data_IF_339570358917
#
_entry.id   IF_339570358917
#
_cell.length_a   1.000
_cell.length_b   1.000
_cell.length_c   1.000
_cell.angle_alpha   90.00
_cell.angle_beta   90.00
_cell.angle_gamma   90.00
#
_symmetry.space_group_name_H-M   'P 1'
#
loop_
_entity.id
_entity.type
_entity.pdbx_description
1 polymer ?
#
# COMPACT_ATOMS: atom_id res chain seq x y z
N UNK A 1 -36.86 -4.75 54.68
CA UNK A 1 -36.41 -4.26 52.89
C UNK A 1 -37.97 -4.55 52.31
N UNK A 2 -38.66 -3.62 51.72
CA UNK A 2 -39.84 -4.17 51.07
C UNK A 2 -39.34 -5.14 49.78
N UNK A 3 -40.38 -6.31 49.74
CA UNK A 3 -40.03 -7.13 48.85
C UNK A 3 -40.28 -7.05 47.73
N UNK A 4 -40.66 -5.83 46.92
CA UNK A 4 -40.68 -5.27 45.55
C UNK A 4 -39.54 -5.40 45.00
N UNK A 5 -38.63 -4.30 45.93
CA UNK A 5 -37.03 -4.31 45.99
C UNK A 5 -36.30 -4.83 46.00
N UNK A 6 -36.28 -6.53 46.39
CA UNK A 6 -35.46 -7.68 46.46
C UNK A 6 -35.58 -8.39 45.41
N UNK A 7 -37.03 -8.59 44.57
CA UNK A 7 -37.01 -9.03 43.14
C UNK A 7 -36.38 -7.88 42.01
N UNK A 8 -36.56 -6.66 41.97
CA UNK A 8 -36.02 -6.25 41.27
C UNK A 8 -34.65 -5.97 41.50
N UNK A 9 -33.81 -6.28 42.16
CA UNK A 9 -32.37 -6.59 42.33
C UNK A 9 -31.76 -8.03 42.33
N UNK A 10 -32.68 -9.30 42.63
CA UNK A 10 -32.76 -10.36 42.28
C UNK A 10 -32.30 -10.78 40.83
N UNK A 11 -33.33 -9.91 40.31
CA UNK A 11 -33.35 -10.25 38.22
C UNK A 11 -31.90 -9.29 37.86
N UNK A 12 -31.74 -7.90 38.41
CA UNK A 12 -30.76 -6.93 37.61
C UNK A 12 -28.99 -7.50 37.33
N UNK A 13 -28.62 -8.10 38.34
CA UNK A 13 -27.37 -9.01 38.35
C UNK A 13 -27.39 -9.92 37.26
N UNK A 14 -28.39 -10.82 36.89
CA UNK A 14 -28.33 -12.03 36.00
C UNK A 14 -28.90 -11.29 34.54
N UNK A 15 -29.70 -10.19 34.49
CA UNK A 15 -29.81 -9.07 33.74
C UNK A 15 -28.59 -9.03 32.87
N UNK A 16 -27.64 -7.85 33.81
CA UNK A 16 -26.46 -7.25 33.14
C UNK A 16 -25.22 -8.49 33.22
N UNK A 17 -25.40 -9.76 33.49
CA UNK A 17 -24.47 -10.21 33.22
C UNK A 17 -24.86 -11.10 31.94
N UNK A 18 -25.89 -11.23 31.61
CA UNK A 18 -26.71 -11.94 30.05
C UNK A 18 -26.50 -10.50 29.03
N UNK A 19 -26.12 -9.24 29.27
CA UNK A 19 -26.01 -8.15 28.70
C UNK A 19 -24.60 -7.97 28.51
N UNK A 20 -23.53 -8.56 29.56
CA UNK A 20 -21.91 -8.12 29.32
C UNK A 20 -21.66 -9.63 27.99
N UNK A 21 -22.23 -10.68 28.40
CA UNK A 21 -22.00 -11.63 27.60
C UNK A 21 -22.59 -11.42 26.35
N UNK A 22 -23.01 -10.63 25.73
CA UNK A 22 -23.68 -10.45 24.77
C UNK A 22 -22.95 -9.26 24.20
N UNK A 23 -23.09 -8.76 24.60
CA UNK A 23 -22.17 -7.26 24.57
C UNK A 23 -20.37 -7.59 24.18
N UNK A 24 -19.71 -8.75 24.49
CA UNK A 24 -18.28 -9.32 24.40
C UNK A 24 -18.20 -10.35 23.60
N UNK A 25 -19.54 -10.85 23.65
CA UNK A 25 -19.48 -12.09 21.80
C UNK A 25 -19.54 -10.77 20.36
N UNK A 26 -20.57 -9.52 20.79
CA UNK A 26 -20.40 -8.77 19.50
C UNK A 26 -19.01 -8.26 19.20
N UNK A 27 -18.24 -8.17 20.52
CA UNK A 27 -16.97 -7.05 20.20
C UNK A 27 -15.82 -8.24 19.78
N UNK A 28 -15.95 -9.25 20.00
CA UNK A 28 -15.24 -10.61 19.22
C UNK A 28 -15.19 -10.69 17.85
N UNK A 29 -16.64 -10.61 17.23
CA UNK A 29 -17.25 -10.84 16.51
C UNK A 29 -16.78 -9.48 15.53
N UNK A 30 -16.70 -8.12 15.72
CA UNK A 30 -16.30 -7.50 15.25
C UNK A 30 -14.61 -7.31 15.31
N UNK A 31 -13.74 -7.33 16.36
CA UNK A 31 -12.46 -7.91 16.28
C UNK A 31 -11.87 -8.98 15.11
N UNK A 32 -12.76 -10.09 15.30
CA UNK A 32 -12.47 -10.73 13.96
C UNK A 32 -12.47 -10.27 12.48
N UNK A 33 -13.37 -9.31 11.98
CA UNK A 33 -13.24 -9.02 11.05
C UNK A 33 -12.25 -7.27 10.98
N UNK A 34 -12.40 -6.81 12.07
CA UNK A 34 -11.10 -5.88 11.66
C UNK A 34 -9.80 -5.76 11.59
N UNK A 35 -9.91 -7.30 12.16
CA UNK A 35 -8.10 -7.84 11.58
C UNK A 35 -8.10 -7.97 10.09
N UNK A 36 -9.13 -8.37 9.31
CA UNK A 36 -8.69 -8.57 7.90
C UNK A 36 -8.87 -7.40 7.11
N UNK A 37 -9.81 -6.31 7.89
CA UNK A 37 -9.73 -5.01 7.57
C UNK A 37 -8.58 -4.30 7.29
N UNK A 38 -7.78 -4.08 8.58
CA UNK A 38 -6.48 -4.01 8.23
C UNK A 38 -5.24 -4.61 7.92
N UNK A 39 -5.20 -5.88 7.56
CA UNK A 39 -4.47 -6.65 6.49
C UNK A 39 -4.62 -6.13 5.02
N UNK A 40 -5.80 -6.08 5.13
CA UNK A 40 -6.16 -5.06 3.31
C UNK A 40 -5.71 -3.74 3.00
N UNK A 41 -5.98 -3.16 4.52
CA UNK A 41 -5.77 -1.41 4.55
C UNK A 41 -4.12 -1.55 4.41
N UNK A 42 -3.19 -1.82 4.70
CA UNK A 42 -1.70 -2.55 5.15
C UNK A 42 -1.39 -2.76 3.43
N UNK A 43 -1.93 -3.91 2.71
CA UNK A 43 -1.68 -4.25 1.78
C UNK A 43 -1.94 -3.25 0.35
N UNK A 44 -3.27 -2.34 0.52
CA UNK A 44 -3.80 -1.59 -0.27
C UNK A 44 -2.81 -0.44 -0.18
N UNK A 45 -2.30 -0.03 0.63
CA UNK A 45 -0.93 1.26 0.77
C UNK A 45 0.60 0.84 0.36
N UNK A 46 0.80 -0.48 0.26
CA UNK A 46 2.00 -0.68 -0.70
C UNK A 46 1.33 -0.57 -1.64
N UNK A 47 0.06 -1.08 -2.42
CA UNK A 47 -0.05 -1.15 -3.49
C UNK A 47 -0.23 -0.04 -4.22
N UNK A 48 -0.78 1.41 -3.54
CA UNK A 48 -1.11 2.62 -3.74
C UNK A 48 0.56 3.50 -3.78
N UNK A 49 1.16 3.06 -2.72
CA UNK A 49 2.55 4.22 -3.55
C UNK A 49 3.55 3.40 -4.28
N UNK A 50 3.06 2.01 -4.72
CA UNK A 50 4.13 1.59 -5.64
C UNK A 50 3.23 2.30 -7.10
N UNK A 51 1.93 2.38 -7.17
CA UNK A 51 1.25 2.62 -8.38
C UNK A 51 1.31 4.36 -8.48
N UNK A 52 1.34 5.35 -7.29
CA UNK A 52 1.70 6.33 -6.97
C UNK A 52 3.19 7.51 -7.48
N UNK A 53 4.36 6.41 -6.95
CA UNK A 53 5.58 6.66 -7.72
C UNK A 53 5.53 6.31 -9.05
N UNK A 54 4.85 5.06 -10.30
CA UNK A 54 5.01 4.93 -11.16
C UNK A 54 4.46 6.29 -12.15
N UNK A 55 3.05 6.74 -11.95
CA UNK A 55 2.63 7.74 -12.35
C UNK A 55 2.78 9.14 -12.23
N UNK A 56 3.79 9.18 -10.77
CA UNK A 56 4.66 10.61 -10.30
C UNK A 56 5.76 10.74 -11.66
N UNK A 57 6.50 9.61 -11.41
CA UNK A 57 7.73 9.74 -12.43
C UNK A 57 6.95 9.47 -14.13
N UNK A 58 5.98 9.11 -14.57
CA UNK A 58 4.98 9.03 -16.16
C UNK A 58 4.91 10.52 -15.90
N UNK A 59 4.12 11.43 -15.38
CA UNK A 59 3.30 12.44 -15.71
C UNK A 59 3.46 13.33 -14.67
N UNK A 60 4.41 13.19 -13.36
CA UNK A 60 4.31 14.33 -12.37
C UNK A 60 5.56 15.37 -12.50
N UNK A 61 5.88 16.30 -11.62
CA UNK A 61 6.77 17.56 -11.53
C UNK A 61 7.58 16.87 -10.61
N UNK A 62 9.23 17.14 -10.39
CA UNK A 62 9.80 16.83 -9.41
C UNK A 62 9.67 16.66 -8.20
N UNK A 63 8.75 17.48 -7.76
CA UNK A 63 8.07 17.80 -6.23
C UNK A 63 7.62 16.26 -5.74
N UNK A 64 6.27 16.09 -7.19
CA UNK A 64 5.36 14.87 -6.77
C UNK A 64 6.53 13.41 -6.85
N UNK A 65 7.42 13.39 -7.99
CA UNK A 65 8.41 12.23 -7.58
C UNK A 65 9.22 12.48 -6.44
N UNK A 66 9.44 13.13 -5.74
CA UNK A 66 10.30 13.18 -4.73
C UNK A 66 9.48 12.66 -3.56
N UNK A 67 8.39 13.64 -3.33
CA UNK A 67 7.28 12.91 -2.43
C UNK A 67 7.17 11.27 -2.66
N UNK A 68 6.12 11.08 -3.70
CA UNK A 68 6.13 9.70 -3.79
C UNK A 68 7.31 8.56 -3.71
N UNK A 69 7.94 8.91 -4.15
CA UNK A 69 9.63 8.01 -4.24
C UNK A 69 10.36 7.94 -2.57
N UNK A 70 9.73 9.00 -1.75
CA UNK A 70 10.23 8.60 -0.35
C UNK A 70 9.24 7.97 0.08
N UNK A 71 7.41 8.05 -0.05
CA UNK A 71 6.52 6.82 0.63
C UNK A 71 6.69 5.89 0.09
N UNK A 72 7.18 5.14 -0.99
CA UNK A 72 7.43 4.16 -1.77
C UNK A 72 8.53 3.76 -0.88
N UNK A 73 9.45 4.24 -0.53
CA UNK A 73 10.78 3.63 0.08
C UNK A 73 10.74 3.36 1.63
N UNK A 74 9.50 3.82 2.17
CA UNK A 74 9.06 3.50 3.50
C UNK A 74 8.03 2.50 3.48
N UNK A 75 7.38 2.57 2.46
CA UNK A 75 6.07 1.19 2.03
C UNK A 75 6.62 0.16 1.93
N UNK A 76 8.32 0.33 1.00
CA UNK A 76 9.16 -1.29 1.06
C UNK A 76 9.15 -2.12 1.76
N UNK A 77 9.43 -1.94 2.57
CA UNK A 77 9.22 -2.64 4.08
C UNK A 77 8.51 -3.12 4.37
N UNK A 78 7.16 -2.53 4.55
CA UNK A 78 6.22 -3.45 4.85
C UNK A 78 5.61 -4.21 3.30
N UNK A 79 6.51 -4.22 2.23
CA UNK A 79 5.98 -4.87 1.61
C UNK A 79 6.51 -6.51 1.51
N UNK A 80 7.79 -6.29 2.23
CA UNK A 80 8.17 -7.94 2.45
C UNK A 80 7.55 -8.80 3.70
N UNK A 81 6.72 -8.13 4.48
CA UNK A 81 6.11 -9.26 5.72
C UNK A 81 4.98 -9.00 4.76
N UNK A 82 4.07 -8.21 4.39
CA UNK A 82 2.40 -8.21 3.98
C UNK A 82 2.73 -8.99 2.71
N UNK A 83 3.28 -9.52 1.30
CA UNK A 83 3.18 -10.04 0.59
C UNK A 83 3.90 -11.38 0.27
N UNK A 84 3.74 -12.35 -0.71
CA UNK A 84 4.66 -13.25 -1.36
C UNK A 84 5.92 -12.55 -2.15
N UNK A 85 6.87 -13.59 -2.11
CA UNK A 85 7.89 -12.94 -2.83
C UNK A 85 8.18 -12.64 -4.09
N UNK A 86 6.76 -13.06 -5.13
CA UNK A 86 6.48 -12.50 -6.24
C UNK A 86 6.11 -11.02 -6.76
N UNK A 87 5.48 -10.30 -5.30
CA UNK A 87 5.18 -9.19 -5.65
C UNK A 87 6.04 -8.12 -4.90
N UNK A 88 6.89 -8.51 -4.08
CA UNK A 88 8.13 -8.04 -3.24
C UNK A 88 9.22 -8.15 -4.40
N UNK A 89 9.56 -9.26 -5.06
CA UNK A 89 10.31 -9.19 -6.49
C UNK A 89 10.07 -7.78 -7.76
N UNK A 90 8.80 -7.70 -7.64
CA UNK A 90 8.44 -7.00 -8.66
C UNK A 90 8.29 -5.39 -7.98
N UNK A 91 7.92 -5.28 -6.59
CA UNK A 91 8.41 -3.77 -5.86
C UNK A 91 9.68 -3.55 -5.80
N UNK A 92 10.95 -4.35 -6.21
CA UNK A 92 11.89 -4.28 -6.50
C UNK A 92 12.33 -4.11 -7.25
N UNK A 93 12.00 -4.55 -8.52
CA UNK A 93 12.05 -4.44 -10.10
C UNK A 93 11.62 -2.92 -10.66
N UNK A 94 10.44 -2.77 -9.71
CA UNK A 94 10.03 -0.77 -10.11
C UNK A 94 11.11 0.23 -9.30
N UNK A 95 11.44 -0.47 -8.09
CA UNK A 95 12.53 0.76 -7.40
C UNK A 95 13.73 0.87 -8.34
N UNK A 96 14.09 -0.05 -9.04
CA UNK A 96 15.46 -0.49 -9.80
C UNK A 96 15.22 0.38 -10.77
N UNK A 97 13.81 0.39 -11.39
CA UNK A 97 13.48 1.14 -12.72
C UNK A 97 13.42 2.41 -12.69
N UNK A 98 12.84 2.66 -11.19
CA UNK A 98 12.56 4.12 -11.07
C UNK A 98 14.43 4.85 -10.72
N UNK A 99 15.00 4.02 -10.09
CA UNK A 99 16.33 4.54 -9.99
C UNK A 99 17.45 5.05 -11.00
N UNK A 100 16.72 3.75 -11.85
CA UNK A 100 17.71 4.09 -13.24
C UNK A 100 17.19 5.19 -13.93
N UNK A 101 15.91 5.53 -14.31
CA UNK A 101 15.28 6.57 -14.93
C UNK A 101 15.89 7.66 -14.07
N UNK A 102 15.68 8.07 -13.09
CA UNK A 102 16.08 9.30 -12.23
C UNK A 102 17.61 9.48 -12.66
N UNK A 103 18.19 8.14 -12.59
CA UNK A 103 20.06 8.61 -13.08
C UNK A 103 20.06 9.01 -14.39
N UNK A 104 19.02 8.45 -15.30
CA UNK A 104 19.55 9.21 -16.82
C UNK A 104 19.29 10.99 -16.99
N UNK A 105 18.29 11.12 -16.23
CA UNK A 105 17.08 12.37 -16.28
C UNK A 105 18.23 13.31 -15.37
N UNK A 106 19.04 12.96 -14.25
CA UNK A 106 20.34 13.39 -13.57
C UNK A 106 21.62 13.77 -14.82
N UNK A 107 21.91 12.76 -15.60
CA UNK A 107 22.81 12.69 -16.69
C UNK A 107 22.06 13.59 -18.00
N UNK A 108 21.23 13.52 -18.03
CA UNK A 108 20.81 14.29 -19.47
C UNK A 108 20.57 16.11 -18.75
N UNK A 109 20.01 16.60 -17.83
CA UNK A 109 20.56 17.68 -16.99
C UNK A 109 21.95 18.32 -16.62
N UNK A 110 22.74 16.95 -16.71
CA UNK A 110 24.37 17.72 -16.98
C UNK A 110 24.57 17.79 -18.09
N UNK A 111 24.39 17.14 -19.52
CA UNK A 111 24.74 17.00 -20.61
C UNK A 111 25.20 18.65 -20.95
N UNK A 112 26.04 18.98 -21.59
CA UNK A 112 26.99 19.77 -21.95
C UNK A 112 26.73 20.04 -23.66
N UNK A 113 26.65 18.80 -24.40
CA UNK A 113 27.05 18.76 -25.62
C UNK A 113 25.72 18.18 -26.22
N UNK A 114 25.61 18.68 -27.56
CA UNK A 114 23.92 18.30 -27.94
C UNK A 114 23.99 16.67 -28.48
N UNK A 115 25.40 15.69 -28.87
CA UNK A 115 25.42 14.74 -29.06
C UNK A 115 25.24 13.69 -27.46
N UNK A 116 25.55 14.53 -26.49
CA UNK A 116 25.44 13.70 -25.43
C UNK A 116 23.92 14.08 -25.14
N UNK A 117 23.72 14.98 -25.46
CA UNK A 117 22.14 15.26 -24.42
C UNK A 117 21.43 14.73 -25.53
N UNK A 118 21.31 14.12 -26.86
CA UNK A 118 20.42 12.85 -27.67
C UNK A 118 20.52 11.63 -27.55
N UNK A 119 22.02 11.32 -27.08
CA UNK A 119 22.14 9.95 -26.51
C UNK A 119 21.44 9.74 -24.93
N UNK A 120 21.24 11.04 -24.05
CA UNK A 120 21.35 10.74 -22.72
C UNK A 120 19.37 10.60 -22.68
N UNK A 121 19.09 11.34 -24.14
CA UNK A 121 17.37 11.21 -24.66
C UNK A 121 17.05 9.98 -24.84
N UNK A 122 17.92 9.62 -25.55
CA UNK A 122 17.54 8.25 -25.77
C UNK A 122 17.19 7.15 -24.86
N UNK A 123 18.46 7.40 -23.76
CA UNK A 123 18.36 6.16 -22.55
C UNK A 123 17.26 6.58 -21.99
N UNK A 124 16.60 7.73 -21.85
CA UNK A 124 15.79 8.25 -20.70
C UNK A 124 14.32 7.51 -21.00
N UNK A 125 14.43 7.56 -22.54
CA UNK A 125 13.04 7.64 -22.88
C UNK A 125 12.64 6.07 -23.25
N UNK A 126 13.73 5.38 -23.09
CA UNK A 126 13.90 3.89 -23.05
C UNK A 126 13.56 3.71 -21.90
N UNK A 127 13.89 4.12 -20.91
CA UNK A 127 13.75 4.18 -19.44
C UNK A 127 12.26 4.34 -18.85
N UNK A 128 11.89 5.24 -19.33
CA UNK A 128 10.08 5.86 -19.10
C UNK A 128 9.44 4.45 -20.63
N UNK A 129 9.89 3.66 -21.21
CA UNK A 129 9.15 2.20 -21.65
C UNK A 129 8.39 1.39 -20.93
N UNK A 130 9.79 1.18 -20.28
CA UNK A 130 10.27 -0.11 -19.05
C UNK A 130 9.01 0.40 -18.05
N UNK A 131 9.33 2.07 -17.39
CA UNK A 131 8.44 1.83 -16.63
C UNK A 131 6.97 1.83 -16.75
N UNK A 132 6.17 2.50 -17.86
CA UNK A 132 5.36 2.02 -18.38
C UNK A 132 4.70 0.47 -18.70
N UNK A 133 5.61 -0.46 -18.88
CA UNK A 133 5.59 -1.92 -18.92
C UNK A 133 5.06 -2.01 -17.62
N UNK A 134 5.76 -1.85 -16.55
CA UNK A 134 5.87 -2.13 -15.29
C UNK A 134 4.15 -1.58 -14.60
N UNK A 135 3.96 -0.22 -14.77
CA UNK A 135 2.34 0.28 -14.82
C UNK A 135 1.09 -0.20 -15.49
N UNK A 136 1.60 -1.60 -16.23
CA UNK A 136 0.40 -1.80 -17.25
C UNK A 136 0.67 -3.39 -16.51
N UNK A 137 1.50 -3.66 -15.80
CA UNK A 137 1.80 -5.16 -15.25
C UNK A 137 1.33 -5.16 -13.75
N UNK A 138 1.56 -4.01 -13.00
CA UNK A 138 1.58 -3.48 -11.87
C UNK A 138 -0.26 -4.47 -10.82
N UNK A 139 -1.47 -3.67 -11.81
CA UNK A 139 -2.67 -4.55 -11.24
C UNK A 139 -2.21 -6.42 -11.47
N UNK A 140 -2.12 -6.95 -12.68
CA UNK A 140 -2.11 -7.95 -12.69
C UNK A 140 -0.94 -8.78 -11.37
N UNK A 141 -0.37 -8.20 -10.93
CA UNK A 141 0.71 -8.99 -9.78
C UNK A 141 0.09 -8.49 -8.56
N UNK A 142 -0.57 -7.83 -8.13
CA UNK A 142 -1.21 -7.58 -7.15
C UNK A 142 -2.38 -8.17 -6.83
N UNK A 143 -3.39 -8.10 -8.10
CA UNK A 143 -4.70 -8.73 -8.00
C UNK A 143 -4.55 -10.06 -6.93
N UNK A 144 -3.95 -10.82 -6.90
CA UNK A 144 -4.11 -12.37 -6.69
C UNK A 144 -3.86 -12.08 -5.09
N UNK A 145 -2.92 -11.00 -4.71
CA UNK A 145 -2.45 -10.62 -3.33
C UNK A 145 -3.57 -9.84 -2.55
N UNK A 146 -4.32 -9.26 -3.19
CA UNK A 146 -5.53 -7.66 -2.65
C UNK A 146 -6.56 -8.49 -2.16
N UNK A 147 -7.00 -10.27 -2.54
CA UNK A 147 -8.14 -10.39 -2.08
C UNK A 147 -9.48 -10.01 -3.03
N UNK A 148 -9.01 -9.60 -4.10
CA UNK A 148 -10.22 -9.03 -5.02
C UNK A 148 -10.96 -10.29 -5.92
N UNK A 149 -10.88 -11.42 -5.13
CA UNK A 149 -11.80 -12.86 -6.17
C UNK A 149 -12.91 -13.65 -4.88
N UNK A 150 -13.05 -12.67 -4.22
CA UNK A 150 -13.75 -13.29 -3.45
C UNK A 150 -15.16 -12.34 -3.40
#
# INVERSE_FOLDING_TARGET
>A
MPYWLQIVVGIAVPAIALFSALITYQQWRVGQRTLTHHLFDRRWRVYTATHDVLVAHLTGDDEDQNQAGSEFARRKVDALFLFPPTVVAFVQETHEAVFALRASERALKKSQNKDEALAAQVDCREKTSVLRALHVRLPGVFRASLDLTK
#
